data_IF_113753960838
#
_entry.id   IF_113753960838
#
_cell.length_a   1.000
_cell.length_b   1.000
_cell.length_c   1.000
_cell.angle_alpha   90.00
_cell.angle_beta   90.00
_cell.angle_gamma   90.00
#
_symmetry.space_group_name_H-M   'P 1'
#
loop_
_entity.id
_entity.type
_entity.pdbx_description
1 polymer ?
#
# COMPACT_ATOMS: atom_id res chain seq x y z
N UNK A 1 23.71 -28.48 -4.38
CA UNK A 1 22.51 -29.04 -4.22
C UNK A 1 21.59 -28.32 -5.40
N UNK A 2 20.85 -28.89 -5.91
CA UNK A 2 20.25 -28.37 -6.90
C UNK A 2 18.46 -27.95 -6.09
N UNK A 3 18.00 -26.53 -6.09
CA UNK A 3 16.73 -25.83 -5.29
C UNK A 3 15.97 -26.45 -6.15
N UNK A 4 14.86 -27.31 -5.83
CA UNK A 4 13.38 -27.38 -6.45
C UNK A 4 12.77 -26.16 -5.91
N UNK A 5 12.19 -25.14 -6.52
CA UNK A 5 11.47 -24.26 -6.23
C UNK A 5 10.18 -25.19 -6.33
N UNK A 6 9.79 -25.13 -5.41
CA UNK A 6 8.15 -25.64 -5.38
C UNK A 6 7.11 -24.35 -5.93
N UNK A 7 6.45 -23.72 -7.33
CA UNK A 7 5.49 -22.75 -6.98
C UNK A 7 4.45 -23.67 -6.87
N UNK A 8 3.76 -23.76 -5.24
CA UNK A 8 3.12 -23.85 -5.05
C UNK A 8 1.80 -22.99 -5.10
N UNK A 9 1.21 -23.69 -6.68
CA UNK A 9 -0.32 -22.75 -6.74
C UNK A 9 -1.62 -22.98 -6.33
N UNK A 10 -2.10 -21.85 -5.30
CA UNK A 10 -3.15 -22.30 -4.89
C UNK A 10 -4.36 -22.33 -6.08
N UNK A 11 -4.99 -23.32 -5.91
CA UNK A 11 -6.48 -23.23 -6.95
C UNK A 11 -7.42 -23.07 -6.10
N UNK A 12 -7.70 -21.82 -6.24
CA UNK A 12 -9.80 -21.44 -5.65
C UNK A 12 -10.16 -21.69 -7.01
N UNK A 13 -11.29 -22.48 -7.33
CA UNK A 13 -12.42 -22.61 -7.98
C UNK A 13 -13.17 -21.72 -8.62
N UNK A 14 -13.36 -21.64 -9.90
CA UNK A 14 -14.23 -20.31 -10.58
C UNK A 14 -15.56 -20.67 -10.25
N UNK A 15 -16.14 -19.51 -9.77
CA UNK A 15 -17.26 -19.14 -9.84
C UNK A 15 -17.85 -18.77 -11.39
N UNK A 16 -18.27 -19.88 -12.34
CA UNK A 16 -18.90 -19.12 -13.62
C UNK A 16 -20.23 -18.63 -13.76
N UNK A 17 -20.10 -17.25 -14.25
CA UNK A 17 -21.34 -17.29 -14.56
C UNK A 17 -21.56 -16.90 -15.94
N UNK A 18 -22.25 -17.49 -16.58
CA UNK A 18 -22.59 -17.97 -17.89
C UNK A 18 -23.90 -16.42 -18.37
N UNK A 19 -22.76 -15.73 -19.53
CA UNK A 19 -23.57 -15.57 -20.75
C UNK A 19 -22.40 -15.26 -21.68
N UNK A 20 -22.55 -15.99 -22.77
CA UNK A 20 -21.67 -15.95 -23.79
C UNK A 20 -21.60 -15.18 -24.96
N UNK A 21 -21.03 -13.84 -24.66
CA UNK A 21 -20.14 -13.25 -25.56
C UNK A 21 -18.99 -13.08 -25.66
N UNK A 22 -18.20 -14.04 -26.49
CA UNK A 22 -16.58 -13.94 -26.22
C UNK A 22 -16.39 -12.89 -26.69
N UNK A 23 -15.86 -12.03 -25.63
CA UNK A 23 -15.18 -10.48 -26.19
C UNK A 23 -13.83 -10.87 -26.29
N UNK A 24 -13.06 -10.44 -27.34
CA UNK A 24 -12.33 -10.62 -28.03
C UNK A 24 -10.71 -9.97 -26.93
N UNK A 25 -10.64 -10.96 -26.28
CA UNK A 25 -9.74 -10.28 -25.16
C UNK A 25 -8.72 -9.13 -25.64
N UNK A 26 -8.77 -8.18 -25.48
CA UNK A 26 -7.75 -7.30 -25.48
C UNK A 26 -6.03 -7.04 -25.14
N UNK A 27 -5.27 -7.31 -25.55
CA UNK A 27 -3.99 -7.03 -25.10
C UNK A 27 -3.68 -5.67 -24.05
N UNK A 28 -3.17 -6.18 -23.01
CA UNK A 28 -3.19 -5.04 -22.33
C UNK A 28 -2.30 -4.16 -22.59
N UNK A 29 -1.06 -3.67 -24.06
CA UNK A 29 -0.28 -2.72 -24.75
C UNK A 29 -1.55 -2.37 -25.61
N UNK A 30 -2.76 -2.99 -26.30
CA UNK A 30 -3.48 -2.39 -27.53
C UNK A 30 -4.71 -1.37 -26.25
N UNK A 31 -5.03 -2.15 -24.92
CA UNK A 31 -6.05 -1.30 -24.25
C UNK A 31 -5.61 0.13 -23.53
N UNK A 32 -3.85 -0.12 -23.32
CA UNK A 32 -3.31 1.14 -22.78
C UNK A 32 -3.22 2.57 -23.99
N UNK A 33 -2.74 1.92 -25.05
CA UNK A 33 -2.99 2.80 -26.60
C UNK A 33 -4.03 3.28 -26.67
N UNK A 34 -5.74 2.31 -26.68
CA UNK A 34 -6.65 2.85 -26.19
C UNK A 34 -6.74 4.26 -25.30
N UNK A 35 -6.76 3.36 -23.99
CA UNK A 35 -6.74 4.69 -23.23
C UNK A 35 -5.90 6.38 -23.42
N UNK A 36 -4.71 5.96 -24.37
CA UNK A 36 -4.13 7.33 -24.59
C UNK A 36 -4.93 8.06 -25.38
N UNK A 37 -5.57 8.09 -26.40
CA UNK A 37 -6.58 8.61 -27.11
C UNK A 37 -7.71 9.17 -26.18
N UNK A 38 -7.80 9.06 -25.24
CA UNK A 38 -8.93 9.74 -24.34
C UNK A 38 -8.59 11.03 -23.86
N UNK A 39 -9.08 12.19 -24.19
CA UNK A 39 -8.65 13.65 -23.71
C UNK A 39 -9.56 13.80 -22.36
N UNK A 40 -8.53 14.64 -21.74
CA UNK A 40 -9.46 15.81 -20.57
C UNK A 40 -10.70 16.34 -21.54
N UNK A 41 -11.57 16.68 -21.13
CA UNK A 41 -13.34 17.27 -21.43
C UNK A 41 -13.95 16.39 -22.18
N UNK A 42 -13.35 14.81 -22.95
CA UNK A 42 -14.15 14.27 -23.52
C UNK A 42 -15.60 13.81 -22.53
N UNK A 43 -16.26 13.31 -23.52
CA UNK A 43 -17.98 13.01 -23.14
C UNK A 43 -17.98 11.46 -22.80
N UNK A 44 -18.83 11.31 -22.12
CA UNK A 44 -18.81 9.77 -21.38
C UNK A 44 -19.10 8.72 -22.79
N UNK A 45 -19.76 9.33 -23.79
CA UNK A 45 -20.10 8.32 -24.85
C UNK A 45 -18.59 8.41 -26.07
N UNK A 46 -17.99 9.38 -25.86
CA UNK A 46 -16.38 9.39 -26.22
C UNK A 46 -15.86 8.11 -25.91
N UNK A 47 -15.46 8.00 -24.76
CA UNK A 47 -15.08 7.27 -23.91
C UNK A 47 -15.25 5.58 -23.72
N UNK A 48 -16.35 5.36 -24.04
CA UNK A 48 -17.36 3.95 -24.27
C UNK A 48 -16.97 4.07 -25.95
N UNK A 49 -17.32 4.80 -26.71
CA UNK A 49 -16.34 4.49 -28.64
C UNK A 49 -15.33 3.66 -28.36
N UNK A 50 -14.40 4.71 -27.58
CA UNK A 50 -13.08 4.32 -27.42
C UNK A 50 -12.55 2.46 -26.96
N UNK A 51 -12.81 2.53 -25.45
CA UNK A 51 -12.68 1.66 -24.72
C UNK A 51 -13.83 0.62 -24.60
N UNK A 52 -15.14 1.14 -24.40
CA UNK A 52 -15.91 0.02 -24.50
C UNK A 52 -16.82 0.27 -23.46
N UNK A 53 -17.65 -0.67 -22.54
CA UNK A 53 -17.99 -0.16 -21.22
C UNK A 53 -17.22 -0.78 -20.15
N UNK A 54 -17.22 0.26 -19.14
CA UNK A 54 -16.38 0.01 -18.23
C UNK A 54 -16.78 -1.14 -16.94
N UNK A 55 -15.95 -1.87 -16.57
CA UNK A 55 -15.90 -3.01 -15.80
C UNK A 55 -16.88 -2.86 -14.48
N UNK A 56 -16.44 -1.33 -13.88
CA UNK A 56 -17.19 -1.04 -12.55
C UNK A 56 -17.30 0.08 -12.73
N UNK A 57 -17.96 0.86 -12.24
CA UNK A 57 -18.67 2.60 -12.06
C UNK A 57 -18.76 2.84 -10.84
N UNK A 58 -18.11 3.23 -10.70
CA UNK A 58 -17.87 4.34 -8.92
C UNK A 58 -18.64 5.97 -8.90
N UNK A 59 -20.28 5.87 -8.64
CA UNK A 59 -20.61 7.45 -8.13
C UNK A 59 -20.12 7.71 -6.69
N UNK A 60 -19.81 8.73 -7.04
CA UNK A 60 -19.26 9.51 -4.94
C UNK A 60 -19.13 10.92 -5.14
N UNK A 61 -19.05 12.03 -4.66
CA UNK A 61 -17.95 13.21 -4.54
C UNK A 61 -17.21 12.95 -4.39
N UNK A 62 -15.97 12.57 -5.03
CA UNK A 62 -14.66 12.46 -4.66
C UNK A 62 -14.00 14.17 -4.58
N UNK A 63 -13.83 14.59 -3.46
CA UNK A 63 -13.15 16.29 -3.43
C UNK A 63 -11.58 15.60 -3.59
N UNK A 64 -11.04 15.77 -4.42
CA UNK A 64 -9.72 15.94 -4.62
C UNK A 64 -8.75 17.40 -4.09
N UNK A 65 -9.00 16.68 -2.22
CA UNK A 65 -8.25 17.99 -2.17
C UNK A 65 -6.72 17.55 -2.21
N UNK A 66 -6.29 19.38 -2.32
CA UNK A 66 -4.52 19.00 -2.62
C UNK A 66 -3.83 18.85 -1.57
N UNK A 67 -4.21 18.56 -0.08
CA UNK A 67 -3.13 18.37 0.84
C UNK A 67 -3.75 16.49 1.72
N UNK A 68 -4.47 15.99 1.16
CA UNK A 68 -4.75 14.58 2.15
C UNK A 68 -5.46 14.21 1.15
N UNK A 69 -4.60 13.39 0.17
CA UNK A 69 -5.60 12.86 -0.99
C UNK A 69 -6.66 11.54 -0.82
N UNK A 70 -7.91 11.91 -1.89
CA UNK A 70 -8.75 11.29 -1.68
C UNK A 70 -8.85 9.84 -0.70
N UNK A 71 -9.12 10.00 0.47
CA UNK A 71 -10.22 9.07 0.92
C UNK A 71 -11.13 9.45 0.63
N UNK A 72 -12.43 8.30 0.39
CA UNK A 72 -13.54 9.13 0.00
C UNK A 72 -13.81 9.52 1.23
N UNK A 73 -13.93 11.39 1.24
CA UNK A 73 -15.03 12.05 1.97
C UNK A 73 -16.34 10.95 2.30
N UNK A 74 -16.64 10.45 2.77
CA UNK A 74 -18.16 10.25 3.12
C UNK A 74 -18.52 11.48 3.15
N UNK A 75 -19.82 12.70 2.07
CA UNK A 75 -20.58 13.34 1.99
C UNK A 75 -20.70 13.98 2.83
N UNK A 76 -20.71 13.83 3.95
CA UNK A 76 -21.24 14.35 5.26
C UNK A 76 -20.19 15.07 5.82
N UNK A 77 -19.04 15.00 5.28
CA UNK A 77 -17.67 16.00 5.93
C UNK A 77 -16.72 17.01 5.50
N UNK A 78 -17.60 17.23 4.38
CA UNK A 78 -16.83 18.88 3.49
C UNK A 78 -17.80 20.11 3.78
N UNK A 79 -16.29 21.29 4.60
CA UNK A 79 -17.08 22.48 4.29
C UNK A 79 -16.87 23.42 3.37
N UNK A 80 -17.66 24.12 3.00
CA UNK A 80 -17.48 24.77 1.49
C UNK A 80 -16.59 25.87 1.12
N UNK A 81 -15.72 26.14 1.06
CA UNK A 81 -15.35 27.26 0.43
C UNK A 81 -13.51 27.10 -0.27
N UNK A 82 -13.77 26.44 -1.26
CA UNK A 82 -12.97 26.79 -1.96
C UNK A 82 -13.32 26.01 -3.80
N UNK A 83 -12.78 26.24 -4.41
CA UNK A 83 -13.07 25.54 -6.25
C UNK A 83 -12.53 24.61 -5.94
N UNK A 84 -13.56 23.52 -6.02
CA UNK A 84 -13.56 22.05 -6.32
C UNK A 84 -14.31 21.69 -7.59
N UNK A 85 -13.47 20.64 -8.61
CA UNK A 85 -14.03 19.74 -9.81
C UNK A 85 -14.56 18.78 -9.05
N UNK A 86 -16.18 18.36 -8.68
CA UNK A 86 -16.58 18.20 -8.22
C UNK A 86 -16.37 16.31 -9.20
N UNK A 87 -15.46 15.41 -8.81
CA UNK A 87 -15.72 14.59 -9.39
C UNK A 87 -16.80 13.68 -9.11
N UNK A 88 -17.42 13.70 -10.24
CA UNK A 88 -19.03 12.76 -9.74
C UNK A 88 -19.05 11.31 -9.83
N UNK A 89 -18.30 10.56 -10.66
CA UNK A 89 -18.36 9.79 -11.60
C UNK A 89 -16.52 8.98 -11.76
N UNK A 90 -16.42 7.60 -11.23
CA UNK A 90 -15.06 6.51 -11.82
C UNK A 90 -15.56 5.49 -12.44
N UNK A 91 -14.89 5.86 -13.65
CA UNK A 91 -14.91 4.31 -14.23
C UNK A 91 -13.65 3.58 -14.32
N UNK A 92 -13.91 2.20 -13.88
CA UNK A 92 -12.92 1.43 -13.42
C UNK A 92 -12.98 0.02 -15.01
N UNK A 93 -11.30 0.03 -15.44
CA UNK A 93 -10.96 -1.17 -16.03
C UNK A 93 -10.07 -2.03 -15.99
N UNK A 94 -10.80 -3.22 -15.84
CA UNK A 94 -9.73 -4.57 -15.50
C UNK A 94 -10.20 -5.07 -14.08
N UNK A 95 -11.49 -4.14 -13.28
CA UNK A 95 -11.72 -4.43 -12.42
C UNK A 95 -12.61 -5.72 -12.29
N UNK A 96 -12.18 -6.75 -10.57
CA UNK A 96 -13.23 -7.63 -10.38
C UNK A 96 -14.44 -7.20 -9.18
N UNK A 97 -15.36 -6.93 -10.30
CA UNK A 97 -16.81 -6.50 -9.26
C UNK A 97 -16.72 -4.75 -9.49
N UNK A 98 -18.18 -4.82 -8.49
CA UNK A 98 -17.67 -3.06 -8.63
C UNK A 98 -16.90 -2.48 -7.37
N UNK A 99 -16.43 -3.12 -6.61
CA UNK A 99 -15.37 -3.13 -5.51
C UNK A 99 -13.91 -3.13 -6.03
N UNK A 100 -13.65 -3.81 -7.12
CA UNK A 100 -12.56 -4.48 -7.90
C UNK A 100 -11.61 -3.48 -7.87
N UNK A 101 -10.29 -3.62 -7.40
CA UNK A 101 -9.72 -2.33 -7.90
C UNK A 101 -8.91 -2.58 -9.67
N UNK A 102 -8.88 -1.55 -10.29
CA UNK A 102 -8.51 -1.53 -11.73
C UNK A 102 -7.24 -1.98 -11.96
N UNK A 103 -7.27 -3.03 -12.90
CA UNK A 103 -5.83 -3.36 -13.14
C UNK A 103 -5.04 -3.00 -14.93
N UNK A 104 -6.52 -1.89 -15.18
CA UNK A 104 -6.03 -1.77 -16.56
C UNK A 104 -6.07 -0.19 -16.70
N UNK A 105 -6.76 0.29 -16.15
CA UNK A 105 -7.08 2.13 -16.49
C UNK A 105 -8.14 2.30 -15.49
N UNK A 106 -8.11 3.39 -15.42
CA UNK A 106 -9.66 4.46 -14.85
C UNK A 106 -9.72 5.91 -15.61
N UNK A 107 -10.92 6.16 -15.62
CA UNK A 107 -11.44 7.30 -16.06
C UNK A 107 -11.96 8.46 -15.04
N UNK A 108 -11.89 9.46 -14.48
CA UNK A 108 -12.70 10.36 -13.39
C UNK A 108 -13.07 11.24 -14.63
N UNK A 109 -14.77 11.33 -13.78
CA UNK A 109 -15.61 12.50 -14.66
C UNK A 109 -16.02 13.24 -13.20
N UNK A 110 -15.33 14.52 -14.36
CA UNK A 110 -16.42 15.41 -13.14
C UNK A 110 -16.64 16.50 -13.78
N UNK A 111 -17.92 17.37 -12.87
CA UNK A 111 -18.75 18.45 -13.66
C UNK A 111 -17.83 19.58 -13.62
N UNK A 112 -17.42 20.40 -14.91
CA UNK A 112 -17.27 21.64 -14.66
C UNK A 112 -18.19 22.72 -14.38
N UNK A 113 -18.07 23.32 -13.88
CA UNK A 113 -19.46 24.32 -13.15
C UNK A 113 -19.01 25.74 -14.51
N UNK A 114 -20.16 25.42 -15.44
CA UNK A 114 -20.20 26.11 -16.40
C UNK A 114 -21.43 26.62 -16.20
N UNK A 115 -22.25 27.69 -16.55
CA UNK A 115 -23.17 28.36 -16.05
C UNK A 115 -24.90 27.83 -16.94
N UNK A 116 -24.44 26.79 -18.08
CA UNK A 116 -25.37 26.51 -19.02
C UNK A 116 -25.94 25.05 -19.22
N UNK A 117 -24.61 24.65 -18.70
CA UNK A 117 -25.18 22.75 -18.91
C UNK A 117 -23.91 21.75 -17.95
N UNK A 118 -24.73 21.52 -17.19
CA UNK A 118 -24.28 20.39 -16.00
C UNK A 118 -23.76 18.59 -16.71
N UNK A 119 -22.84 19.05 -18.09
CA UNK A 119 -22.12 17.49 -18.90
C UNK A 119 -20.99 17.44 -17.81
N UNK A 120 -21.05 15.94 -17.30
CA UNK A 120 -19.79 15.29 -16.91
C UNK A 120 -19.00 14.78 -17.87
N UNK A 121 -17.59 15.79 -17.27
CA UNK A 121 -16.33 15.32 -18.81
C UNK A 121 -15.44 14.80 -18.19
N UNK A 122 -14.73 13.87 -19.16
CA UNK A 122 -13.65 13.54 -18.44
C UNK A 122 -12.36 14.51 -17.72
N UNK A 123 -12.34 14.34 -16.52
CA UNK A 123 -11.10 15.38 -15.77
C UNK A 123 -9.75 14.52 -15.61
N UNK A 124 -9.57 13.52 -14.99
CA UNK A 124 -8.48 12.60 -15.60
C UNK A 124 -8.49 11.28 -15.76
N UNK A 125 -7.51 10.65 -16.95
CA UNK A 125 -7.20 9.61 -17.47
C UNK A 125 -6.08 9.08 -16.99
N UNK A 126 -5.92 7.88 -16.54
CA UNK A 126 -4.95 6.93 -16.01
C UNK A 126 -4.97 5.44 -16.57
N UNK A 127 -3.62 5.03 -16.66
CA UNK A 127 -3.53 3.77 -17.78
C UNK A 127 -2.90 3.81 -19.14
N UNK A 128 -2.69 5.11 -19.73
CA UNK A 128 -2.36 5.61 -21.00
C UNK A 128 -0.69 4.96 -21.32
N UNK A 129 0.15 5.06 -19.97
CA UNK A 129 1.10 4.96 -20.24
C UNK A 129 1.26 3.61 -21.11
N UNK A 130 3.13 3.33 -21.51
CA UNK A 130 3.48 2.15 -22.13
C UNK A 130 3.51 0.73 -20.87
N UNK A 131 2.67 -0.16 -20.97
CA UNK A 131 3.14 -1.34 -19.93
C UNK A 131 4.57 -2.24 -19.56
N UNK A 132 4.88 -2.71 -18.93
CA UNK A 132 6.41 -3.16 -19.12
C UNK A 132 6.21 -4.67 -19.99
N UNK A 133 6.95 -4.57 -20.82
CA UNK A 133 7.18 -6.23 -21.48
C UNK A 133 7.19 -7.19 -20.40
N UNK A 134 7.82 -6.72 -19.22
CA UNK A 134 8.04 -8.14 -18.85
C UNK A 134 6.77 -8.24 -17.74
N UNK A 135 5.07 -7.92 -17.64
CA UNK A 135 4.36 -8.58 -17.27
C UNK A 135 3.98 -9.27 -18.35
N UNK A 136 4.16 -9.58 -19.51
CA UNK A 136 4.05 -10.36 -20.55
C UNK A 136 4.58 -11.93 -19.66
N UNK A 137 5.39 -11.89 -18.15
CA UNK A 137 5.81 -13.22 -17.63
C UNK A 137 4.59 -13.68 -16.50
N UNK A 138 3.51 -12.92 -16.25
CA UNK A 138 3.28 -13.32 -15.16
C UNK A 138 1.68 -13.43 -15.23
N UNK A 139 0.64 -14.25 -14.91
CA UNK A 139 -0.85 -14.23 -15.41
C UNK A 139 -1.87 -12.93 -14.94
N UNK A 140 -2.90 -12.84 -15.24
CA UNK A 140 -3.21 -11.60 -15.49
C UNK A 140 -4.03 -11.56 -14.23
N UNK A 141 -4.20 -12.59 -13.34
CA UNK A 141 -5.33 -13.36 -12.38
C UNK A 141 -4.35 -12.56 -10.73
N UNK A 142 -3.02 -13.12 -11.49
CA UNK A 142 -1.67 -13.26 -10.06
C UNK A 142 -1.26 -11.41 -10.66
N UNK A 143 -1.24 -10.76 -11.32
CA UNK A 143 -0.84 -9.28 -11.45
C UNK A 143 -1.69 -8.64 -10.88
N UNK A 144 -3.33 -8.74 -11.03
CA UNK A 144 -4.30 -8.20 -10.38
C UNK A 144 -4.12 -8.13 -8.69
N UNK A 145 -3.69 -9.48 -8.38
CA UNK A 145 -3.80 -9.47 -7.01
C UNK A 145 -2.18 -9.19 -6.15
N UNK A 146 -1.12 -8.80 -6.82
CA UNK A 146 -0.44 -7.88 -6.34
C UNK A 146 -0.61 -6.51 -6.59
N UNK A 147 -1.32 -6.06 -7.57
CA UNK A 147 -1.54 -4.51 -7.68
C UNK A 147 -3.26 -4.26 -6.75
N UNK A 148 -3.81 -4.88 -6.17
CA UNK A 148 -4.54 -5.10 -5.18
C UNK A 148 -3.90 -5.22 -4.03
N UNK A 149 -2.94 -5.76 -3.61
CA UNK A 149 -2.12 -6.34 -2.23
C UNK A 149 -1.44 -4.32 -2.55
N UNK A 150 -0.61 -4.19 -3.16
CA UNK A 150 0.01 -2.62 -3.55
C UNK A 150 -1.12 -1.71 -3.16
N UNK A 151 -2.25 -1.59 -3.50
CA UNK A 151 -3.42 -0.56 -3.06
C UNK A 151 -3.87 -0.64 -1.86
N UNK A 152 -3.33 -1.83 -0.55
CA UNK A 152 -3.59 -1.86 0.52
C UNK A 152 -3.15 -1.15 1.68
N UNK A 153 -3.38 -0.69 2.47
CA UNK A 153 -3.56 0.21 3.26
C UNK A 153 -2.73 0.41 4.39
N UNK A 154 -1.38 0.33 3.85
CA UNK A 154 -0.42 0.83 4.60
C UNK A 154 0.06 2.19 4.61
N UNK A 155 -1.02 3.37 5.64
CA UNK A 155 -0.41 4.52 5.77
C UNK A 155 0.61 5.26 6.42
N UNK A 156 0.87 5.85 5.90
CA UNK A 156 2.38 7.23 6.10
C UNK A 156 2.19 7.41 7.68
N UNK A 157 1.45 7.25 8.10
CA UNK A 157 0.65 8.04 9.22
C UNK A 157 1.04 6.70 10.50
N UNK A 158 2.05 6.87 11.84
CA UNK A 158 2.66 5.96 12.36
C UNK A 158 1.49 4.92 12.98
N UNK A 159 0.36 5.82 13.91
CA UNK A 159 -0.85 5.52 14.14
C UNK A 159 -1.67 4.55 13.51
N UNK A 160 -1.48 4.13 11.93
CA UNK A 160 -2.24 3.56 10.90
C UNK A 160 -1.70 2.55 9.99
N UNK A 161 -0.02 2.62 10.16
CA UNK A 161 0.74 1.77 9.43
C UNK A 161 0.86 0.52 10.05
N UNK A 162 0.76 -0.32 8.72
CA UNK A 162 0.10 -1.90 9.56
C UNK A 162 1.64 -2.36 8.93
N UNK A 163 2.42 -2.63 9.61
CA UNK A 163 3.71 -3.74 9.01
C UNK A 163 3.45 -4.60 8.36
N UNK A 164 2.16 -5.53 8.62
CA UNK A 164 1.71 -7.10 8.04
C UNK A 164 1.48 -6.60 6.44
N UNK A 165 0.71 -5.80 6.36
CA UNK A 165 0.67 -5.15 4.63
C UNK A 165 1.60 -5.17 4.15
N UNK A 166 2.83 -4.17 4.61
CA UNK A 166 4.26 -3.62 4.05
C UNK A 166 4.69 -5.41 3.69
N UNK A 167 4.96 -6.33 4.76
CA UNK A 167 5.64 -7.99 4.96
C UNK A 167 5.11 -8.67 3.79
N UNK A 168 3.76 -8.87 3.28
CA UNK A 168 3.04 -9.43 2.56
C UNK A 168 3.27 -8.77 1.21
N UNK A 169 3.43 -7.66 0.67
CA UNK A 169 3.33 -7.11 -0.52
C UNK A 169 5.05 -7.09 -0.75
N UNK A 170 6.08 -7.46 -0.01
CA UNK A 170 7.38 -7.90 0.13
C UNK A 170 7.58 -8.94 -0.60
N UNK A 171 6.77 -10.01 0.57
CA UNK A 171 6.95 -11.24 0.11
C UNK A 171 6.61 -12.03 -0.87
N UNK A 172 5.28 -11.02 -1.46
CA UNK A 172 4.84 -11.63 -2.80
C UNK A 172 5.77 -11.23 -4.19
N UNK A 173 6.42 -9.91 -3.96
CA UNK A 173 6.90 -9.27 -4.72
C UNK A 173 8.38 -10.10 -5.12
N UNK A 174 9.14 -10.27 -4.12
CA UNK A 174 10.33 -11.18 -3.97
C UNK A 174 10.55 -12.31 -4.60
N UNK A 175 9.68 -13.16 -4.57
CA UNK A 175 10.03 -14.51 -5.39
C UNK A 175 9.85 -13.94 -7.31
N UNK A 176 9.57 -13.01 -7.58
CA UNK A 176 8.92 -12.64 -8.57
C UNK A 176 11.07 -12.43 -9.11
N UNK A 177 11.94 -11.78 -9.10
CA UNK A 177 12.88 -11.18 -9.18
C UNK A 177 12.72 -9.90 -9.43
N UNK A 178 13.71 -9.16 -9.23
CA UNK A 178 14.15 -7.96 -9.50
C UNK A 178 13.16 -7.15 -10.43
N UNK A 179 13.37 -7.55 -12.02
CA UNK A 179 13.10 -6.54 -12.93
C UNK A 179 11.20 -7.00 -13.68
N UNK A 180 10.97 -8.21 -13.13
CA UNK A 180 9.64 -8.19 -12.50
C UNK A 180 8.52 -7.77 -11.27
N UNK A 181 9.27 -7.54 -10.01
CA UNK A 181 8.82 -7.00 -9.27
C UNK A 181 8.72 -5.49 -9.57
N UNK A 182 9.66 -4.87 -9.97
CA UNK A 182 9.88 -3.79 -10.52
C UNK A 182 8.46 -3.27 -11.39
N UNK A 183 8.46 -3.98 -12.37
CA UNK A 183 7.31 -3.85 -13.32
C UNK A 183 6.26 -3.84 -12.90
N UNK A 184 5.51 -4.77 -11.81
CA UNK A 184 4.73 -4.67 -10.80
C UNK A 184 3.99 -3.31 -10.42
N UNK A 185 5.23 -3.02 -10.17
CA UNK A 185 4.95 -1.65 -9.27
C UNK A 185 4.66 -0.58 -9.93
N UNK A 186 5.55 -0.19 -11.18
CA UNK A 186 5.46 0.52 -12.27
C UNK A 186 3.87 0.31 -12.50
N UNK A 187 3.46 -0.81 -12.89
CA UNK A 187 1.99 -0.66 -13.42
C UNK A 187 1.08 -0.06 -12.55
N UNK A 188 1.16 -0.88 -11.80
CA UNK A 188 0.52 0.09 -10.41
C UNK A 188 -0.18 1.09 -9.97
N UNK A 189 1.40 1.75 -10.41
CA UNK A 189 1.93 3.37 -10.55
C UNK A 189 1.41 3.56 -11.96
N UNK A 190 1.53 3.01 -12.99
CA UNK A 190 0.59 3.67 -14.09
C UNK A 190 -1.29 3.82 -14.17
N UNK A 191 -1.62 2.96 -13.43
CA UNK A 191 -3.27 2.35 -13.50
C UNK A 191 -4.00 3.68 -12.03
N UNK A 192 -2.42 3.53 -11.10
CA UNK A 192 -3.25 4.31 -9.87
C UNK A 192 -2.11 5.60 -9.91
N UNK A 193 -1.91 6.34 -10.93
CA UNK A 193 -1.03 7.82 -10.48
C UNK A 193 -1.56 8.74 -9.42
N UNK A 194 -0.76 8.81 -8.01
CA UNK A 194 -0.34 9.89 -8.00
C UNK A 194 -1.67 11.59 -7.74
N UNK A 195 -2.78 11.11 -7.91
CA UNK A 195 -3.72 12.09 -6.64
C UNK A 195 -3.54 11.68 -5.54
N UNK A 196 -3.25 10.78 -4.90
CA UNK A 196 -2.82 10.59 -3.19
C UNK A 196 -1.09 10.46 -3.04
N UNK A 197 -0.76 11.49 -2.23
CA UNK A 197 0.24 11.30 -1.59
C UNK A 197 0.49 10.22 -0.94
N UNK A 198 -0.01 9.44 -0.02
CA UNK A 198 -0.22 8.09 0.27
C UNK A 198 0.47 7.08 -0.87
N UNK A 199 0.54 6.96 -2.17
CA UNK A 199 0.59 6.15 -2.90
C UNK A 199 1.85 6.11 -3.31
N UNK A 200 2.47 7.04 -3.76
CA UNK A 200 3.64 7.13 -3.80
C UNK A 200 4.53 6.99 -2.62
N UNK A 201 4.41 7.60 -1.60
CA UNK A 201 4.79 7.23 -0.42
C UNK A 201 4.84 5.62 -0.16
N UNK A 202 3.97 5.27 0.19
CA UNK A 202 3.46 3.69 -0.15
C UNK A 202 5.07 2.80 -0.94
N UNK A 203 5.01 3.10 -1.99
CA UNK A 203 5.88 2.62 -2.76
C UNK A 203 7.24 2.92 -2.24
N UNK A 204 7.69 3.97 -1.73
CA UNK A 204 8.86 3.83 -1.74
C UNK A 204 9.24 3.52 0.05
N UNK A 205 8.22 2.81 0.90
CA UNK A 205 8.18 2.32 2.11
C UNK A 205 8.32 0.68 1.12
N UNK A 206 7.86 0.53 0.29
CA UNK A 206 8.16 -0.43 -0.05
C UNK A 206 9.26 -1.06 -0.80
N UNK A 207 10.24 -0.19 -1.62
CA UNK A 207 11.05 -0.10 -2.03
C UNK A 207 12.13 -0.59 -1.00
N UNK A 208 12.37 0.77 -0.25
CA UNK A 208 13.41 0.94 0.89
C UNK A 208 13.13 -1.02 1.58
N UNK A 209 12.17 -1.44 1.62
CA UNK A 209 11.61 -2.90 2.54
C UNK A 209 12.70 -3.38 1.63
N UNK A 210 11.61 -3.72 0.20
CA UNK A 210 12.20 -5.25 -0.98
C UNK A 210 13.96 -5.14 -1.51
N UNK A 211 14.15 -3.82 -1.27
CA UNK A 211 15.72 -3.99 -1.55
C UNK A 211 16.69 -3.82 -0.30
N UNK A 212 17.93 -4.74 -0.27
CA UNK A 212 19.26 -4.82 0.36
C UNK A 212 19.53 -2.98 0.13
N UNK A 213 20.38 -3.22 1.63
CA UNK A 213 20.54 -1.82 1.92
C UNK A 213 21.95 -1.94 1.06
N UNK A 214 22.34 -1.08 0.06
CA UNK A 214 23.85 -0.89 -0.31
C UNK A 214 24.72 -0.78 -0.12
N UNK A 215 25.74 -1.84 -0.20
CA UNK A 215 27.00 -1.68 0.47
C UNK A 215 27.86 -0.89 0.02
N UNK A 216 28.03 -0.50 -0.50
CA UNK A 216 28.98 1.16 -1.27
C UNK A 216 28.88 2.19 -0.56
N UNK A 217 27.51 2.86 -0.33
CA UNK A 217 26.76 3.48 0.83
C UNK A 217 26.70 3.30 2.21
N UNK A 218 26.21 2.18 2.05
CA UNK A 218 26.13 1.89 3.35
C UNK A 218 24.15 2.63 4.41
N UNK A 219 23.80 2.85 3.20
CA UNK A 219 22.45 3.53 3.20
C UNK A 219 21.38 3.39 1.96
N UNK A 220 19.92 3.33 2.11
CA UNK A 220 19.29 4.11 1.18
C UNK A 220 19.34 5.38 0.49
N UNK A 221 18.80 5.51 -0.83
CA UNK A 221 19.08 6.90 -1.13
C UNK A 221 17.84 7.63 -0.50
N UNK A 222 18.14 8.95 -0.46
CA UNK A 222 17.24 9.93 -0.08
C UNK A 222 16.10 9.71 -0.82
N UNK A 223 14.47 9.88 0.03
CA UNK A 223 13.12 9.82 -0.43
C UNK A 223 13.06 11.27 -0.03
N UNK A 224 13.57 12.45 0.20
CA UNK A 224 13.18 14.15 0.85
C UNK A 224 11.75 13.73 0.98
N UNK A 225 11.83 13.25 2.24
CA UNK A 225 10.31 13.68 3.02
C UNK A 225 10.54 14.92 3.50
N UNK A 226 8.97 15.97 3.13
CA UNK A 226 9.55 17.08 4.03
C UNK A 226 9.14 16.94 5.56
N UNK A 227 9.76 17.89 6.21
CA UNK A 227 10.01 18.35 8.09
C UNK A 227 9.13 17.89 8.51
N UNK A 228 10.43 17.12 9.62
CA UNK A 228 9.69 16.77 10.61
C UNK A 228 9.54 15.27 11.13
N UNK A 229 10.30 14.40 11.94
CA UNK A 229 12.11 14.43 11.99
C UNK A 229 12.41 14.79 10.78
N UNK A 230 13.90 15.34 10.55
CA UNK A 230 14.66 15.39 9.49
C UNK A 230 15.04 14.01 9.34
N UNK A 231 15.61 13.87 8.12
CA UNK A 231 16.80 12.17 8.40
C UNK A 231 17.70 12.47 9.17
N UNK A 232 18.23 11.09 9.10
CA UNK A 232 19.36 11.10 10.73
C UNK A 232 20.99 11.48 9.54
N UNK A 233 21.13 12.76 10.49
CA UNK A 233 22.64 13.18 10.50
C UNK A 233 23.29 12.34 9.70
N UNK A 234 23.60 11.14 10.92
CA UNK A 234 24.50 9.53 9.93
C UNK A 234 23.74 8.85 9.09
N UNK A 235 23.41 8.53 8.05
CA UNK A 235 21.85 7.49 7.26
C UNK A 235 21.99 6.50 7.54
N UNK A 236 23.46 5.58 8.24
CA UNK A 236 23.75 4.23 8.14
C UNK A 236 23.53 3.80 10.00
N UNK A 237 23.08 4.92 10.66
CA UNK A 237 22.29 4.41 11.99
C UNK A 237 20.72 4.25 11.40
N UNK A 238 20.62 4.66 10.68
CA UNK A 238 19.21 4.35 10.14
C UNK A 238 18.88 3.98 8.56
N UNK A 239 19.74 2.92 7.90
CA UNK A 239 19.99 3.20 6.76
C UNK A 239 18.68 2.65 5.87
N UNK A 240 17.33 2.66 5.89
CA UNK A 240 16.19 2.81 5.57
C UNK A 240 15.13 3.61 5.55
N UNK A 241 15.69 4.89 6.55
CA UNK A 241 15.08 5.59 6.88
C UNK A 241 13.91 6.11 5.94
N UNK A 242 12.53 6.41 6.35
CA UNK A 242 12.30 6.40 7.66
C UNK A 242 11.72 4.84 8.32
N UNK A 243 12.11 3.60 7.80
CA UNK A 243 11.54 2.55 7.80
C UNK A 243 13.31 2.02 9.25
N UNK A 244 12.55 1.27 9.87
CA UNK A 244 13.98 0.35 10.77
C UNK A 244 13.28 -0.88 11.09
N UNK A 245 13.86 -2.00 10.58
CA UNK A 245 13.21 -3.46 10.25
C UNK A 245 13.76 -4.53 11.54
N UNK A 246 13.16 -4.48 12.42
CA UNK A 246 13.45 -5.53 14.00
C UNK A 246 12.68 -6.83 13.75
N UNK A 247 13.85 -7.89 13.44
CA UNK A 247 13.29 -9.01 13.34
C UNK A 247 12.19 -9.24 13.08
N UNK A 248 12.38 -8.64 11.24
CA UNK A 248 11.69 -8.76 9.79
C UNK A 248 10.50 -8.10 10.19
N UNK A 249 10.31 -7.17 10.99
CA UNK A 249 9.01 -6.21 11.21
C UNK A 249 9.92 -4.78 10.90
N UNK A 250 9.05 -4.24 9.68
CA UNK A 250 9.46 -2.60 9.17
C UNK A 250 8.69 -1.38 9.54
N UNK A 251 8.96 -1.34 11.02
CA UNK A 251 8.64 -0.22 11.98
C UNK A 251 8.89 0.73 10.62
N UNK A 252 7.99 1.98 10.81
CA UNK A 252 7.80 3.55 10.90
C UNK A 252 8.29 4.19 11.89
N UNK A 253 9.74 4.71 12.13
CA UNK A 253 9.97 5.38 12.78
C UNK A 253 9.54 6.81 12.93
N UNK A 254 8.84 7.53 12.63
CA UNK A 254 8.73 8.66 12.55
C UNK A 254 7.27 8.65 12.91
N UNK A 255 6.24 9.63 13.14
CA UNK A 255 4.98 9.75 13.70
C UNK A 255 4.20 9.68 11.98
N UNK A 256 4.85 10.79 11.15
CA UNK A 256 4.23 10.47 9.79
C UNK A 256 5.69 11.19 8.97
N UNK A 257 5.01 11.81 7.84
CA UNK A 257 5.95 12.58 7.19
C UNK A 257 4.66 13.17 6.15
N UNK A 258 4.51 14.59 5.51
CA UNK A 258 4.13 14.67 4.99
C UNK A 258 5.29 15.11 4.01
N UNK A 259 5.21 14.72 2.91
CA UNK A 259 6.16 15.18 1.56
C UNK A 259 5.46 16.78 1.55
N UNK A 260 6.65 17.67 1.93
CA UNK A 260 6.44 19.37 1.69
C UNK A 260 6.54 19.56 0.30
N UNK A 261 4.86 20.02 -0.42
CA UNK A 261 4.53 20.11 -1.58
C UNK A 261 4.24 18.83 -2.62
N UNK A 262 4.13 18.96 -3.97
CA UNK A 262 3.96 17.64 -4.72
C UNK A 262 4.94 16.88 -4.20
N UNK A 263 4.55 16.18 -3.72
CA UNK A 263 5.60 14.60 -3.41
C UNK A 263 6.50 14.00 -4.82
N UNK A 264 7.66 14.05 -4.67
CA UNK A 264 8.21 13.95 -5.89
C UNK A 264 7.89 12.86 -6.63
N UNK A 265 8.06 12.63 -7.90
CA UNK A 265 7.53 11.82 -8.82
C UNK A 265 8.61 10.40 -8.49
N UNK A 266 7.79 8.82 -8.05
CA UNK A 266 8.47 8.02 -7.80
C UNK A 266 9.62 6.88 -8.91
N UNK A 267 9.78 7.84 -9.96
CA UNK A 267 10.54 6.92 -11.20
C UNK A 267 12.00 7.00 -10.94
N UNK A 268 12.51 8.31 -10.47
CA UNK A 268 13.82 8.09 -9.73
C UNK A 268 14.15 7.15 -8.96
N UNK A 269 13.66 6.91 -7.92
CA UNK A 269 13.22 5.53 -7.11
C UNK A 269 13.66 4.37 -7.79
N UNK A 270 12.53 4.24 -8.78
CA UNK A 270 12.49 3.17 -9.59
C UNK A 270 13.83 3.21 -10.53
N UNK A 271 14.38 3.91 -11.17
CA UNK A 271 15.25 3.57 -11.86
C UNK A 271 16.90 3.62 -11.08
N UNK A 272 16.92 4.24 -9.44
CA UNK A 272 17.91 3.91 -9.16
C UNK A 272 17.92 2.40 -8.86
N UNK A 273 16.61 1.47 -8.14
CA UNK A 273 16.78 0.24 -7.63
C UNK A 273 16.68 -0.39 -9.54
N UNK A 274 15.88 -0.25 -10.07
CA UNK A 274 16.65 -0.93 -11.61
C UNK A 274 18.06 -1.05 -11.79
N UNK A 275 18.77 0.32 -11.56
CA UNK A 275 20.13 0.03 -12.31
C UNK A 275 20.57 -0.60 -11.06
N UNK A 276 20.76 -0.34 -9.89
CA UNK A 276 21.85 -0.36 -8.64
C UNK A 276 20.78 -1.45 -7.62
N UNK A 277 19.78 -1.56 -7.49
CA UNK A 277 19.03 -2.61 -6.37
C UNK A 277 19.40 -3.49 -6.31
N UNK A 278 19.67 -4.61 -5.26
CA UNK A 278 20.27 -5.80 -5.38
C UNK A 278 18.49 -6.35 -4.49
N UNK A 279 17.76 -7.24 -4.96
CA UNK A 279 16.80 -7.75 -3.71
C UNK A 279 16.80 -8.44 -2.57
N UNK A 280 16.67 -7.85 -1.56
CA UNK A 280 16.79 -9.14 -0.28
C UNK A 280 16.58 -11.02 -0.91
N UNK A 281 18.05 -11.35 0.34
CA UNK A 281 17.40 -12.64 -0.59
C UNK A 281 16.76 -13.47 0.51
N UNK A 282 16.03 -12.78 2.04
CA UNK A 282 15.41 -13.36 2.55
C UNK A 282 13.68 -13.16 2.56
N UNK A 283 13.05 -13.80 2.37
CA UNK A 283 11.50 -13.28 2.93
C UNK A 283 11.26 -12.38 4.59
N UNK A 284 10.38 -11.30 4.75
CA UNK A 284 10.74 -11.82 5.86
C UNK A 284 9.59 -12.51 6.66
N UNK A 285 9.94 -12.59 7.82
CA UNK A 285 9.56 -13.99 8.23
C UNK A 285 9.36 -13.01 9.88
N UNK A 286 8.56 -12.23 10.67
CA UNK A 286 8.40 -11.86 11.79
C UNK A 286 8.60 -13.42 13.18
N UNK A 287 8.80 -13.13 13.71
CA UNK A 287 9.45 -13.77 14.70
C UNK A 287 8.05 -14.29 15.57
N UNK A 288 7.73 -15.25 16.33
CA UNK A 288 6.53 -15.71 17.41
C UNK A 288 6.13 -14.58 18.09
N UNK A 289 7.42 -13.89 18.57
CA UNK A 289 7.19 -13.06 19.51
C UNK A 289 7.58 -11.11 19.15
N UNK A 290 6.60 -11.47 18.44
CA UNK A 290 5.94 -9.38 17.95
C UNK A 290 6.45 -8.88 18.30
N UNK A 291 5.92 -8.86 19.67
CA UNK A 291 5.88 -7.32 20.99
C UNK A 291 7.58 -6.93 21.23
N UNK A 292 8.35 -8.20 21.40
CA UNK A 292 9.58 -7.97 21.77
C UNK A 292 10.62 -6.87 20.66
N UNK A 293 10.23 -7.02 20.06
CA UNK A 293 10.23 -5.61 19.04
C UNK A 293 10.45 -4.31 19.51
N UNK A 294 9.36 -3.97 19.81
CA UNK A 294 9.75 -2.43 20.78
C UNK A 294 11.01 -2.35 21.60
N UNK A 295 10.86 -3.35 22.26
CA UNK A 295 12.16 -3.42 23.59
C UNK A 295 13.51 -3.28 22.50
N UNK A 296 13.89 -3.70 21.62
CA UNK A 296 14.72 -3.86 21.13
C UNK A 296 14.84 -2.64 19.82
N UNK A 297 13.98 -2.48 19.39
CA UNK A 297 13.78 -0.54 18.89
C UNK A 297 14.50 0.18 19.85
N UNK A 298 13.70 0.21 21.18
CA UNK A 298 14.09 0.78 22.25
C UNK A 298 15.96 0.73 22.86
N UNK A 299 15.92 -0.15 22.43
CA UNK A 299 17.91 -0.24 22.52
C UNK A 299 18.49 0.01 21.13
N UNK A 300 18.22 0.12 20.02
CA UNK A 300 18.66 0.78 19.05
C UNK A 300 19.06 1.97 19.51
N UNK A 301 20.19 2.26 17.87
CA UNK A 301 20.39 3.56 17.77
C UNK A 301 19.06 4.17 17.23
N UNK A 302 17.76 3.60 16.35
CA UNK A 302 16.83 3.89 15.80
C UNK A 302 15.88 4.96 16.48
N UNK A 303 16.03 4.31 17.53
CA UNK A 303 15.03 4.91 18.94
C UNK A 303 14.93 6.51 18.98
N UNK A 304 16.38 7.07 18.16
CA UNK A 304 16.30 8.54 18.90
C UNK A 304 15.27 9.22 17.46
N UNK A 305 15.34 8.47 16.65
CA UNK A 305 14.10 9.17 15.73
C UNK A 305 13.06 9.43 15.83
N UNK A 306 12.53 8.08 17.15
CA UNK A 306 11.16 8.42 17.81
C UNK A 306 11.44 9.95 18.84
N UNK A 307 10.81 10.62 18.76
CA UNK A 307 11.51 11.88 19.50
C UNK A 307 11.22 11.83 20.94
N UNK A 308 11.40 10.41 21.50
CA UNK A 308 10.91 9.68 22.90
C UNK A 308 9.83 10.41 23.44
N UNK A 309 8.98 11.16 22.54
CA UNK A 309 7.92 11.31 23.10
C UNK A 309 7.10 10.17 23.61
N UNK A 310 5.68 10.21 24.48
CA UNK A 310 4.92 9.32 24.62
C UNK A 310 4.20 8.76 23.18
N UNK A 311 4.13 9.89 22.43
CA UNK A 311 3.48 9.91 21.24
C UNK A 311 3.83 8.82 20.29
N UNK A 312 4.95 9.26 19.82
CA UNK A 312 6.54 7.92 19.19
C UNK A 312 5.87 6.34 19.60
N UNK A 313 6.52 6.43 20.54
CA UNK A 313 6.21 5.17 21.28
C UNK A 313 4.59 4.28 20.70
N UNK A 314 3.69 5.53 21.10
CA UNK A 314 2.28 5.15 20.91
C UNK A 314 2.88 4.57 19.09
N UNK A 315 2.63 5.42 18.54
CA UNK A 315 3.04 4.89 17.41
C UNK A 315 3.68 3.56 16.96
N UNK A 316 4.60 3.14 17.47
CA UNK A 316 5.26 2.17 17.42
C UNK A 316 4.42 0.99 18.01
N UNK A 317 3.85 0.69 19.49
CA UNK A 317 2.75 0.46 19.55
C UNK A 317 1.50 0.13 18.61
N UNK A 318 0.76 0.94 17.57
CA UNK A 318 0.03 0.83 16.98
C UNK A 318 0.00 -0.28 15.85
N UNK A 319 1.92 0.42 15.76
CA UNK A 319 1.88 -0.70 14.49
C UNK A 319 2.11 -2.13 14.54
N UNK A 320 2.75 -2.34 16.53
CA UNK A 320 2.53 -3.46 16.66
C UNK A 320 1.52 -4.46 16.55
N UNK A 321 0.32 -3.58 17.58
CA UNK A 321 -0.99 -4.42 17.63
C UNK A 321 -1.55 -4.13 16.55
N UNK A 322 -1.55 -3.39 15.21
CA UNK A 322 -2.22 -3.77 13.67
C UNK A 322 -1.43 -4.94 13.61
N UNK A 323 -0.55 -5.60 13.31
CA UNK A 323 0.54 -6.84 12.90
C UNK A 323 -0.35 -7.62 14.04
N UNK A 324 -0.65 -7.70 14.70
CA UNK A 324 -1.23 -8.64 15.94
C UNK A 324 -2.67 -8.65 15.72
N UNK A 325 -3.20 -8.22 14.87
CA UNK A 325 -4.81 -8.12 14.55
C UNK A 325 -5.41 -9.37 14.64
N UNK A 326 -4.71 -10.16 13.32
CA UNK A 326 -5.62 -11.15 13.19
C UNK A 326 -5.69 -12.19 14.41
N UNK A 327 -4.45 -12.16 15.54
CA UNK A 327 -4.67 -13.26 17.21
C UNK A 327 -5.27 -12.45 18.26
N UNK A 328 -5.05 -10.73 18.09
CA UNK A 328 -5.81 -10.07 19.26
C UNK A 328 -6.47 -8.93 18.38
N UNK A 329 -7.87 -9.57 18.14
CA UNK A 329 -9.05 -8.39 17.38
C UNK A 329 -9.22 -7.25 17.90
N UNK A 330 -8.97 -5.54 17.17
CA UNK A 330 -9.03 -4.63 17.91
C UNK A 330 -10.95 -4.30 17.11
N UNK A 331 -11.48 -3.46 17.64
CA UNK A 331 -13.24 -3.56 17.37
C UNK A 331 -12.50 -2.47 16.19
N UNK A 332 -12.02 -1.25 16.26
CA UNK A 332 -11.32 -0.34 15.33
C UNK A 332 -10.56 0.30 15.67
N UNK A 333 -10.09 1.43 14.56
CA UNK A 333 -8.81 2.07 14.90
C UNK A 333 -8.93 2.86 16.06
N UNK A 334 -10.29 3.58 17.12
CA UNK A 334 -10.05 4.18 18.14
C UNK A 334 -9.82 3.38 19.38
N UNK A 335 -10.07 2.36 19.08
CA UNK A 335 -9.67 1.15 20.05
C UNK A 335 -8.49 1.23 20.18
N UNK A 336 -7.56 0.54 18.87
CA UNK A 336 -6.32 0.52 18.85
C UNK A 336 -5.70 1.83 19.44
N UNK A 337 -6.11 3.13 18.99
CA UNK A 337 -5.41 3.73 19.58
C UNK A 337 -5.48 4.62 21.46
N UNK A 338 -6.70 4.04 21.38
CA UNK A 338 -6.82 4.29 22.65
C UNK A 338 -6.42 2.94 23.93
N UNK A 339 -6.03 1.85 23.41
CA UNK A 339 -5.25 0.52 23.74
C UNK A 339 -4.01 1.19 23.79
N UNK A 340 -3.30 1.66 22.82
CA UNK A 340 -1.96 2.29 22.39
C UNK A 340 -2.11 3.50 23.54
N UNK A 341 -2.67 4.55 23.99
CA UNK A 341 -2.23 5.41 24.91
C UNK A 341 -2.44 4.59 26.29
N UNK A 342 -3.08 3.64 26.63
CA UNK A 342 -3.03 3.00 27.88
C UNK A 342 -1.75 1.93 28.43
N UNK A 343 -1.00 1.75 27.06
CA UNK A 343 0.04 0.74 26.88
C UNK A 343 1.45 1.95 26.61
N UNK A 344 1.04 2.71 26.73
CA UNK A 344 2.33 4.08 26.80
C UNK A 344 3.24 3.71 27.87
N UNK A 345 3.16 3.62 29.14
CA UNK A 345 3.68 3.14 30.06
C UNK A 345 4.84 1.98 29.88
N UNK A 346 5.95 1.44 30.19
CA UNK A 346 7.02 0.66 30.04
C UNK A 346 5.98 -0.38 30.98
N UNK A 347 5.19 -0.15 32.36
CA UNK A 347 5.04 -1.35 33.20
C UNK A 347 3.26 -1.82 32.25
N UNK A 348 2.54 -0.86 32.04
CA UNK A 348 1.64 -1.39 31.21
C UNK A 348 1.46 -1.90 29.97
N UNK A 349 2.87 -1.90 29.26
CA UNK A 349 3.04 -2.58 27.98
C UNK A 349 3.86 -4.13 28.71
N UNK A 350 4.74 -4.37 29.51
CA UNK A 350 5.24 -5.89 29.70
C UNK A 350 4.26 -6.10 30.60
N UNK A 351 3.25 -5.70 31.33
CA UNK A 351 1.93 -6.60 31.53
C UNK A 351 0.87 -7.03 30.64
N UNK A 352 1.10 -5.87 29.30
CA UNK A 352 0.05 -6.40 28.16
C UNK A 352 1.11 -7.79 27.62
N UNK A 353 2.33 -7.81 27.01
CA UNK A 353 2.78 -8.77 26.56
C UNK A 353 3.00 -9.88 27.25
N UNK A 354 3.34 -10.01 28.41
CA UNK A 354 3.57 -11.37 29.53
C UNK A 354 1.30 -12.16 29.17
N UNK A 355 0.39 -11.07 29.22
CA UNK A 355 -0.57 -11.83 28.97
C UNK A 355 -0.86 -12.42 27.38
N UNK A 356 0.06 -11.36 26.15
CA UNK A 356 -0.07 -12.14 25.13
C UNK A 356 0.38 -12.88 24.87
N UNK A 357 1.57 -13.09 25.43
CA UNK A 357 2.69 -13.91 25.69
C UNK A 357 1.69 -15.92 25.63
N UNK A 358 0.59 -15.41 26.17
CA UNK A 358 -0.36 -16.91 26.65
C UNK A 358 -1.21 -17.29 25.76
N UNK A 359 -1.40 -16.89 24.31
CA UNK A 359 -1.75 -17.03 23.22
C UNK A 359 -0.94 -17.95 22.32
N UNK A 360 -0.46 -18.50 22.42
CA UNK A 360 0.80 -19.62 22.07
C UNK A 360 1.26 -19.14 20.25
N UNK A 361 1.06 -17.84 19.81
CA UNK A 361 0.74 -17.96 18.44
C UNK A 361 2.03 -17.95 17.60
N UNK A 362 1.59 -18.44 16.23
CA UNK A 362 3.26 -18.59 15.32
C UNK A 362 2.78 -17.70 13.97
N UNK A 363 3.84 -17.30 13.32
CA UNK A 363 3.39 -16.45 12.22
C UNK A 363 3.06 -17.66 11.03
N UNK A 364 2.47 -17.63 10.21
CA UNK A 364 1.89 -18.20 9.03
C UNK A 364 2.65 -17.71 7.68
N UNK A 365 3.45 -18.06 7.27
CA UNK A 365 4.45 -17.96 5.86
C UNK A 365 3.70 -17.75 4.70
N UNK A 366 2.53 -18.71 4.55
CA UNK A 366 1.39 -18.75 2.86
C UNK A 366 0.36 -17.54 3.34
N UNK A 367 0.15 -17.23 4.73
CA UNK A 367 -1.02 -16.28 4.91
C UNK A 367 -0.54 -15.00 5.33
N UNK A 368 0.78 -14.66 5.36
CA UNK A 368 1.75 -13.47 5.88
C UNK A 368 0.83 -12.78 6.61
N UNK A 369 0.60 -13.94 7.96
CA UNK A 369 -0.04 -13.64 9.06
C UNK A 369 0.18 -14.27 10.40
N UNK A 370 0.09 -13.78 11.76
CA UNK A 370 -0.44 -14.55 12.95
C UNK A 370 -1.43 -15.39 12.52
N UNK A 371 -1.41 -16.50 13.25
CA UNK A 371 -2.53 -17.42 13.89
C UNK A 371 -2.36 -17.62 15.35
N UNK A 372 -3.07 -18.60 16.34
CA UNK A 372 -3.46 -19.17 17.23
C UNK A 372 -2.90 -20.71 17.07
N UNK A 373 -1.52 -21.22 17.80
CA UNK A 373 -1.56 -22.81 17.78
C UNK A 373 -2.47 -23.69 17.81
N UNK A 374 -3.42 -23.84 18.75
CA UNK A 374 -3.94 -24.13 19.64
C UNK A 374 -5.45 -23.22 19.13
N UNK A 375 -6.58 -23.53 18.34
CA UNK A 375 -8.29 -22.78 17.88
C UNK A 375 -8.62 -23.45 19.76
N UNK A 376 -8.17 -22.52 20.57
CA UNK A 376 -8.76 -22.41 21.98
C UNK A 376 -10.17 -22.07 22.04
N UNK A 377 -11.48 -22.67 22.07
CA UNK A 377 -12.79 -22.74 22.26
C UNK A 377 -13.11 -21.22 23.39
N UNK A 378 -13.59 -20.76 22.25
CA UNK A 378 -13.91 -19.09 22.65
C UNK A 378 -14.59 -19.13 24.23
N UNK A 379 -13.28 -19.61 25.08
CA UNK A 379 -13.84 -19.21 26.74
C UNK A 379 -12.78 -17.94 27.02
N UNK A 380 -14.11 -16.73 26.91
CA UNK A 380 -13.76 -15.36 27.63
C UNK A 380 -12.30 -14.66 27.57
N UNK A 381 -11.95 -15.00 25.88
CA UNK A 381 -10.79 -13.75 25.16
C UNK A 381 -12.14 -12.38 25.83
N UNK A 382 -11.17 -10.96 27.18
CA UNK A 382 -11.80 -10.33 27.18
C UNK A 382 -12.01 -8.97 26.10
#
# INVERSE_FOLDING_TARGET
MPAQLILMLLTLAPLAGENGDTKKEVSRTEFAAAMSRIKVGASSDDVLAILGRPDSIRHGKVVLTSFDGPDIVRASDVDTTGEYSDVCEIWYYGAEGSNGFPTLGRVYYGTELTEDVQAATVCHVYGSGKPSPELARIKERDLRRLIVMLSGRFECAASRYDPGHLIAAVNALQPLGKDLALAVIEEYLRVCPETHASGTERIRLLLRVLFQVPSDTGHMPDIRLGTDPPPPHKPELIPRFPIHVVRDIPLLVVWGYVCEGLPPWVGPDLEYFRKKGVLRTNRLAPSNRPLCALEQLERSAAWMYTRRTARDRMGIICQLLALVDPVWPLADQKSRAALSDKLSSREQWNQFVAKFERLEIHWDPERQKYQLTKRRERDGIP
#
